data_IF_956489707832
#
_entry.id   IF_956489707832
#
_cell.length_a   1.000
_cell.length_b   1.000
_cell.length_c   1.000
_cell.angle_alpha   90.00
_cell.angle_beta   90.00
_cell.angle_gamma   90.00
#
_symmetry.space_group_name_H-M   'P 1'
#
loop_
_entity.id
_entity.type
_entity.pdbx_description
1 polymer ?
#
# COMPACT_ATOMS: atom_id res chain seq x y z
N UNK A 1 -5.55 26.89 5.48
CA UNK A 1 -5.82 25.94 5.77
C UNK A 1 -5.74 24.69 4.56
N UNK A 2 -4.91 23.44 4.89
CA UNK A 2 -4.70 22.82 4.15
C UNK A 2 -6.02 21.99 3.54
N UNK A 3 -6.58 21.52 2.83
CA UNK A 3 -7.99 20.55 1.95
C UNK A 3 -7.02 19.42 2.38
N UNK A 4 -7.44 18.41 2.31
CA UNK A 4 -7.27 16.95 2.16
C UNK A 4 -8.14 16.63 1.18
N UNK A 5 -7.39 16.12 -0.21
CA UNK A 5 -7.94 15.28 -0.95
C UNK A 5 -8.75 13.73 -0.62
N UNK A 6 -10.16 13.35 -1.00
CA UNK A 6 -10.46 12.31 -0.54
C UNK A 6 -9.21 10.97 -1.01
N UNK A 7 -8.94 10.27 0.27
CA UNK A 7 -7.94 9.48 0.40
C UNK A 7 -6.11 9.88 0.41
N UNK A 8 -6.71 10.89 1.00
CA UNK A 8 -4.87 11.77 0.58
C UNK A 8 -4.51 11.59 1.86
N UNK A 9 -3.33 10.98 2.06
CA UNK A 9 -2.09 10.37 2.92
C UNK A 9 -1.76 11.79 3.61
N UNK A 10 -1.77 12.05 5.18
CA UNK A 10 -0.72 12.80 5.36
C UNK A 10 0.25 12.18 6.61
N UNK A 11 1.33 13.32 6.97
CA UNK A 11 2.21 12.50 8.55
C UNK A 11 2.17 14.10 9.18
N UNK A 12 1.89 13.80 10.59
CA UNK A 12 2.16 14.81 11.34
C UNK A 12 3.14 14.12 12.39
N UNK A 13 3.86 15.75 12.48
CA UNK A 13 5.30 15.30 13.31
C UNK A 13 5.69 16.45 14.01
N UNK A 14 6.34 15.85 15.63
CA UNK A 14 6.28 17.33 16.65
C UNK A 14 6.65 17.98 15.89
N UNK A 15 6.30 18.81 16.05
CA UNK A 15 6.73 20.59 15.67
C UNK A 15 8.39 20.84 16.47
N UNK A 16 9.43 21.42 15.69
CA UNK A 16 11.00 21.29 15.56
C UNK A 16 11.40 20.08 15.07
N UNK A 17 10.69 19.12 14.55
CA UNK A 17 11.63 18.10 13.77
C UNK A 17 10.96 18.72 12.11
N UNK A 18 12.30 18.29 11.45
CA UNK A 18 12.20 18.50 10.31
C UNK A 18 11.63 17.64 9.58
N UNK A 19 10.49 17.80 8.67
CA UNK A 19 10.04 17.30 7.91
C UNK A 19 10.80 16.45 6.49
N UNK A 20 12.18 17.83 6.32
CA UNK A 20 13.05 17.20 5.03
C UNK A 20 13.55 15.71 5.88
N UNK A 21 14.13 15.80 6.96
CA UNK A 21 15.02 14.79 7.61
C UNK A 21 14.22 13.76 7.76
N UNK A 22 12.72 13.79 8.69
CA UNK A 22 11.82 12.91 8.45
C UNK A 22 11.64 11.83 7.44
N UNK A 23 11.50 12.57 6.27
CA UNK A 23 11.13 11.62 5.25
C UNK A 23 12.21 10.86 4.72
N UNK A 24 13.74 11.38 5.13
CA UNK A 24 15.09 10.95 4.66
C UNK A 24 14.98 9.40 5.19
N UNK A 25 15.01 10.04 6.91
CA UNK A 25 14.88 8.62 7.26
C UNK A 25 14.08 7.22 7.46
N UNK A 26 12.69 8.15 7.66
CA UNK A 26 11.63 7.19 6.83
C UNK A 26 10.63 6.80 5.84
N UNK A 27 12.08 7.31 4.53
CA UNK A 27 11.27 6.79 3.49
C UNK A 27 10.05 7.42 2.97
N UNK A 28 9.35 8.51 3.92
CA UNK A 28 8.33 8.99 3.21
C UNK A 28 8.55 9.63 2.02
N UNK A 29 7.20 8.99 0.91
CA UNK A 29 7.27 9.37 -0.65
C UNK A 29 7.22 10.95 -0.62
N UNK A 30 8.12 11.59 -1.98
CA UNK A 30 7.42 12.79 -1.68
C UNK A 30 6.47 14.00 -2.30
N UNK A 31 5.35 12.81 -2.50
CA UNK A 31 4.02 13.26 -2.57
C UNK A 31 3.60 12.90 -1.77
N UNK A 32 4.05 12.36 -0.36
CA UNK A 32 3.11 12.87 1.44
C UNK A 32 3.24 14.14 1.38
N UNK A 33 2.25 14.71 2.28
CA UNK A 33 2.39 15.96 3.19
C UNK A 33 3.14 15.72 4.29
N UNK A 34 3.78 16.30 5.01
CA UNK A 34 4.30 16.31 5.91
C UNK A 34 4.29 17.66 7.13
N UNK A 35 3.48 17.25 7.77
CA UNK A 35 3.30 18.66 8.91
C UNK A 35 4.55 18.30 10.00
N UNK A 36 5.26 19.44 9.90
CA UNK A 36 6.39 19.25 11.45
C UNK A 36 7.01 20.54 11.22
N UNK A 37 8.27 20.73 11.80
CA UNK A 37 8.89 22.26 11.81
C UNK A 37 8.03 23.11 12.73
N UNK A 38 7.00 24.41 11.89
CA UNK A 38 6.14 24.96 12.82
C UNK A 38 4.84 24.28 12.50
N UNK A 39 4.32 23.41 12.09
CA UNK A 39 2.89 23.16 11.69
C UNK A 39 2.43 21.70 12.35
N UNK A 40 3.17 20.99 12.92
CA UNK A 40 3.36 19.98 13.79
C UNK A 40 2.70 19.83 15.08
N UNK A 41 2.34 18.45 15.59
CA UNK A 41 1.65 18.83 16.99
C UNK A 41 2.48 19.28 17.94
N UNK A 42 2.20 19.76 19.18
CA UNK A 42 3.03 19.91 20.31
C UNK A 42 2.81 19.20 21.70
N UNK A 43 4.14 19.06 21.76
CA UNK A 43 4.77 18.28 22.79
C UNK A 43 4.87 16.96 22.33
N UNK A 44 5.02 15.46 23.47
CA UNK A 44 5.31 14.40 22.85
C UNK A 44 4.24 13.32 23.18
N UNK A 45 3.82 11.98 22.50
CA UNK A 45 3.42 10.95 22.89
C UNK A 45 3.81 10.51 23.93
N UNK A 46 2.73 10.03 25.01
CA UNK A 46 3.06 9.08 25.87
C UNK A 46 2.93 7.87 25.71
N UNK A 47 3.87 7.24 26.40
CA UNK A 47 4.11 5.87 25.82
C UNK A 47 3.40 5.10 26.86
N UNK A 48 2.69 5.70 27.73
CA UNK A 48 2.12 5.26 28.90
C UNK A 48 0.30 5.13 28.43
N UNK A 49 -0.15 5.83 27.37
CA UNK A 49 -1.55 6.25 26.84
C UNK A 49 -1.99 7.37 26.86
N UNK A 50 -2.37 8.19 25.63
CA UNK A 50 -3.63 9.14 25.87
C UNK A 50 -4.28 9.26 24.95
N UNK A 51 -5.38 10.26 24.66
CA UNK A 51 -6.19 10.80 23.87
C UNK A 51 -5.52 11.66 22.44
N UNK A 52 -5.76 10.69 21.35
CA UNK A 52 -5.52 11.15 19.85
C UNK A 52 -6.87 11.94 19.41
N UNK A 53 -6.90 13.05 19.02
CA UNK A 53 -8.35 13.75 18.49
C UNK A 53 -7.78 14.37 17.43
N UNK A 54 -8.41 13.80 15.80
CA UNK A 54 -8.54 14.61 14.79
C UNK A 54 -9.64 15.22 14.74
N UNK A 55 -9.48 16.85 14.54
CA UNK A 55 -11.17 17.83 14.51
C UNK A 55 -10.73 18.15 13.05
N UNK A 56 -11.78 18.33 13.22
CA UNK A 56 -12.13 19.63 11.86
C UNK A 56 -12.75 20.91 12.33
N UNK A 57 -12.94 22.33 11.85
CA UNK A 57 -13.84 23.21 12.19
C UNK A 57 -15.05 23.09 11.55
N UNK A 58 -16.17 23.40 12.41
CA UNK A 58 -17.70 23.56 11.92
C UNK A 58 -17.73 24.76 11.30
N UNK A 59 -19.27 25.45 10.65
CA UNK A 59 -19.14 26.80 10.66
C UNK A 59 -19.04 27.56 11.83
N UNK A 60 -19.07 28.67 11.79
CA UNK A 60 -18.61 29.77 12.94
C UNK A 60 -19.88 30.00 13.28
N UNK A 61 -20.30 29.92 14.41
CA UNK A 61 -21.61 30.19 15.40
C UNK A 61 -21.32 31.74 15.92
N UNK A 62 -22.75 32.83 15.85
CA UNK A 62 -22.47 33.89 16.71
C UNK A 62 -23.02 33.65 17.90
N UNK A 63 -22.45 33.73 18.81
CA UNK A 63 -22.89 33.28 20.48
C UNK A 63 -22.99 34.85 20.85
N UNK A 64 -24.03 35.24 21.33
CA UNK A 64 -24.07 36.31 21.98
C UNK A 64 -23.52 36.91 23.05
N UNK A 65 -22.96 37.62 23.45
CA UNK A 65 -21.67 38.38 24.53
C UNK A 65 -20.61 37.15 24.33
N UNK A 66 -20.28 36.34 23.92
CA UNK A 66 -19.36 35.86 23.56
C UNK A 66 -18.70 36.15 21.79
N UNK A 67 -19.15 36.60 20.96
CA UNK A 67 -18.28 36.93 19.64
C UNK A 67 -18.91 35.64 18.81
N UNK A 68 -17.71 35.69 17.64
CA UNK A 68 -17.78 34.19 16.89
C UNK A 68 -17.38 33.64 17.31
N UNK A 69 -17.65 32.13 17.83
CA UNK A 69 -17.22 31.13 18.07
C UNK A 69 -17.00 29.65 16.77
N UNK A 70 -16.11 28.84 16.98
CA UNK A 70 -15.97 27.91 15.60
C UNK A 70 -15.67 26.82 16.56
N UNK A 71 -16.82 25.98 16.28
CA UNK A 71 -16.92 24.79 17.09
C UNK A 71 -16.14 23.86 16.24
N UNK A 72 -15.37 22.67 17.19
CA UNK A 72 -14.42 21.85 16.74
C UNK A 72 -15.11 20.51 16.42
N UNK A 73 -15.41 20.04 15.66
CA UNK A 73 -16.09 18.40 15.33
C UNK A 73 -14.96 17.48 15.30
N UNK A 74 -15.36 16.35 16.50
CA UNK A 74 -14.36 15.32 16.25
C UNK A 74 -14.46 14.33 15.02
N UNK A 75 -13.37 14.26 13.91
CA UNK A 75 -13.80 13.41 12.96
C UNK A 75 -13.07 11.61 13.13
N UNK A 76 -12.39 11.48 13.99
CA UNK A 76 -11.33 10.78 15.01
C UNK A 76 -11.23 10.68 16.27
N UNK A 77 -11.14 9.98 17.29
CA UNK A 77 -10.02 9.68 17.93
C UNK A 77 -10.08 8.60 18.10
N UNK A 78 -8.41 8.42 19.28
CA UNK A 78 -8.03 6.92 19.58
C UNK A 78 -7.35 7.18 20.79
N UNK A 79 -7.85 6.75 21.93
CA UNK A 79 -7.42 6.91 23.26
C UNK A 79 -6.35 5.17 23.39
N UNK A 80 -5.06 5.55 23.03
CA UNK A 80 -4.53 4.22 23.26
C UNK A 80 -4.22 4.06 24.62
N UNK A 81 -3.76 3.36 25.10
CA UNK A 81 -3.10 2.99 26.50
C UNK A 81 -1.93 1.79 26.34
N UNK A 82 -0.62 1.82 27.29
CA UNK A 82 0.04 0.20 27.61
C UNK A 82 -0.63 -0.86 27.85
N UNK A 83 -1.76 -1.11 28.24
CA UNK A 83 -2.56 -2.28 28.84
C UNK A 83 -2.36 -3.38 28.04
N UNK A 84 -2.62 -4.91 28.31
CA UNK A 84 -2.62 -5.61 27.41
C UNK A 84 -3.57 -6.11 26.71
N UNK A 85 -4.51 -4.97 26.38
CA UNK A 85 -5.40 -5.01 25.30
C UNK A 85 -5.04 -4.39 24.06
N UNK A 86 -4.12 -3.17 23.91
CA UNK A 86 -3.25 -2.59 23.16
C UNK A 86 -2.07 -3.19 22.55
N UNK A 87 -2.03 -3.38 21.11
CA UNK A 87 -0.66 -3.80 20.79
C UNK A 87 0.67 -3.26 21.18
N UNK A 88 1.58 -3.92 22.06
CA UNK A 88 2.94 -3.27 22.65
C UNK A 88 3.96 -2.95 21.25
N UNK A 89 3.92 -2.01 21.45
CA UNK A 89 5.10 -0.97 19.98
C UNK A 89 6.51 -1.54 20.96
N UNK A 90 6.59 -2.06 21.82
CA UNK A 90 7.97 -2.57 21.59
C UNK A 90 9.28 -2.04 20.95
N UNK A 91 9.49 -0.53 20.78
CA UNK A 91 10.60 -0.07 20.02
C UNK A 91 10.00 -0.20 18.84
N UNK A 92 8.40 -0.69 17.83
CA UNK A 92 7.79 -0.22 16.97
C UNK A 92 6.78 0.39 17.31
N UNK A 93 6.03 0.83 15.84
CA UNK A 93 4.82 1.59 15.79
C UNK A 93 3.91 0.69 16.15
N UNK A 94 2.85 0.88 16.56
CA UNK A 94 1.14 0.95 16.01
C UNK A 94 1.05 1.13 15.25
N UNK A 95 -0.11 0.12 14.11
CA UNK A 95 -1.10 0.45 13.12
C UNK A 95 -2.19 0.18 12.96
N UNK A 96 -3.67 0.65 12.60
CA UNK A 96 -4.56 0.41 12.17
C UNK A 96 -4.32 -1.14 10.99
N UNK A 97 -5.51 -1.95 11.51
CA UNK A 97 -5.64 -3.01 10.78
C UNK A 97 -6.85 -2.57 9.32
N UNK A 98 -7.82 -1.87 9.45
CA UNK A 98 -8.83 -1.34 8.91
C UNK A 98 -8.81 -0.27 9.23
N UNK A 99 -8.78 0.84 7.98
CA UNK A 99 -8.77 2.36 7.96
C UNK A 99 -10.12 2.89 8.26
N UNK A 100 -11.06 1.80 7.78
CA UNK A 100 -12.36 2.12 7.96
C UNK A 100 -13.13 1.95 9.29
N UNK A 101 -12.46 1.16 9.91
CA UNK A 101 -13.07 0.29 11.30
C UNK A 101 -13.10 1.49 12.29
N UNK A 102 -13.78 1.23 13.63
CA UNK A 102 -13.49 2.34 14.37
C UNK A 102 -12.34 2.76 14.73
N UNK A 103 -12.22 3.53 15.47
CA UNK A 103 -10.24 4.40 15.47
C UNK A 103 -10.20 3.78 17.20
N UNK A 104 -10.82 4.11 18.09
CA UNK A 104 -10.68 3.79 19.35
C UNK A 104 -10.97 2.08 19.75
N UNK A 105 -10.60 0.91 18.81
CA UNK A 105 -10.99 -0.37 19.12
C UNK A 105 -9.85 -0.77 19.26
N UNK A 106 -9.33 -1.36 20.49
CA UNK A 106 -7.69 -1.66 20.55
C UNK A 106 -7.59 -2.96 19.27
N UNK A 107 -8.83 -3.71 19.18
CA UNK A 107 -8.58 -4.79 18.44
C UNK A 107 -8.34 -4.01 16.89
N UNK A 108 -8.50 -3.10 16.39
CA UNK A 108 -8.39 -2.60 15.45
C UNK A 108 -7.09 -2.26 14.85
N UNK A 109 -6.03 -2.35 16.08
CA UNK A 109 -4.26 -2.37 16.07
C UNK A 109 -3.70 -3.54 16.10
N UNK A 110 -2.61 -2.97 15.44
CA UNK A 110 -1.46 -4.28 16.15
C UNK A 110 0.13 -3.31 15.70
N UNK A 111 0.89 -3.89 16.34
CA UNK A 111 2.38 -3.93 16.19
C UNK A 111 2.77 -4.01 14.78
N UNK A 112 3.61 -3.06 14.17
CA UNK A 112 3.89 -2.76 12.44
C UNK A 112 5.29 -3.87 12.35
N UNK A 113 4.96 -4.54 11.50
CA UNK A 113 5.81 -5.73 10.90
C UNK A 113 6.77 -5.02 10.60
N UNK A 114 7.34 -3.39 10.27
CA UNK A 114 8.89 -2.28 9.97
C UNK A 114 8.78 -1.77 11.24
N UNK A 115 9.85 -2.41 12.28
CA UNK A 115 10.79 -1.60 13.25
C UNK A 115 10.86 0.63 13.01
N UNK A 116 10.19 1.27 11.95
CA UNK A 116 9.75 2.21 12.13
C UNK A 116 8.49 2.49 11.32
N UNK A 117 7.06 1.71 11.45
CA UNK A 117 6.06 1.40 10.65
C UNK A 117 6.45 2.27 9.47
N UNK A 118 4.64 2.22 8.63
CA UNK A 118 4.72 2.93 6.85
C UNK A 118 4.53 4.31 7.09
N UNK A 119 5.04 5.42 7.93
CA UNK A 119 4.55 6.45 7.96
C UNK A 119 4.09 7.33 6.52
N UNK A 120 3.08 8.01 6.13
CA UNK A 120 2.82 8.05 4.91
C UNK A 120 2.25 6.89 3.58
N UNK A 121 2.47 5.70 4.24
CA UNK A 121 1.83 5.25 3.01
C UNK A 121 0.74 3.77 3.68
N UNK A 122 -0.20 3.43 2.75
CA UNK A 122 -0.45 2.19 3.03
C UNK A 122 0.19 1.17 4.29
N UNK A 123 -0.68 0.76 5.31
CA UNK A 123 -0.09 -0.28 6.34
C UNK A 123 0.69 -1.18 4.70
N UNK A 124 2.06 -1.74 5.11
CA UNK A 124 2.56 -2.78 4.92
C UNK A 124 1.44 -4.04 5.08
N UNK A 125 0.81 -5.08 4.28
CA UNK A 125 0.36 -5.83 4.91
C UNK A 125 0.74 -7.39 5.30
N UNK A 126 1.16 -7.14 6.82
CA UNK A 126 1.84 -8.18 7.25
C UNK A 126 0.91 -9.36 7.36
N UNK A 127 -0.41 -8.94 6.95
CA UNK A 127 -1.65 -10.25 6.60
C UNK A 127 -2.20 -10.49 5.36
N UNK A 128 -0.90 -10.58 4.98
CA UNK A 128 -1.33 -11.71 3.25
C UNK A 128 -2.36 -11.34 2.67
N UNK A 129 -2.78 -11.94 2.03
CA UNK A 129 -3.87 -12.11 1.07
C UNK A 129 -5.10 -11.81 1.70
N UNK A 130 -5.51 -12.57 3.23
CA UNK A 130 -6.99 -12.55 3.64
C UNK A 130 -6.92 -11.01 4.61
N UNK A 131 -5.89 -10.42 4.79
CA UNK A 131 -5.86 -9.32 5.43
C UNK A 131 -6.12 -8.33 4.96
N UNK A 132 -5.50 -8.12 3.20
CA UNK A 132 -6.04 -7.24 2.75
C UNK A 132 -7.39 -7.46 1.83
N UNK A 133 -7.83 -8.82 1.80
CA UNK A 133 -9.72 -9.08 1.56
C UNK A 133 -10.26 -9.00 2.52
N UNK A 134 -10.04 -8.68 3.71
CA UNK A 134 -10.92 -7.94 4.83
C UNK A 134 -11.04 -6.15 4.81
N UNK A 135 -10.06 -5.84 4.37
CA UNK A 135 -10.05 -4.66 4.25
C UNK A 135 -10.59 -4.31 3.10
N UNK A 136 -10.88 -4.75 1.97
CA UNK A 136 -11.70 -4.54 0.58
C UNK A 136 -13.40 -4.78 0.79
N UNK A 137 -13.26 -6.02 0.68
CA UNK A 137 -14.35 -6.77 1.24
C UNK A 137 -15.49 -6.27 2.26
N UNK A 138 -16.83 -6.38 2.08
CA UNK A 138 -17.57 -6.62 3.21
C UNK A 138 -17.28 -7.97 3.68
N UNK A 139 -17.95 -7.98 4.94
CA UNK A 139 -18.25 -9.18 5.63
C UNK A 139 -19.66 -10.66 4.61
N UNK A 140 -20.33 -9.35 4.27
CA UNK A 140 -22.10 -10.66 3.51
C UNK A 140 -20.74 -11.17 1.69
N UNK A 141 -20.01 -9.96 1.76
CA UNK A 141 -18.74 -10.35 0.50
C UNK A 141 -18.09 -11.71 0.39
N UNK A 142 -17.47 -11.64 1.75
CA UNK A 142 -16.74 -12.66 2.32
C UNK A 142 -17.33 -13.95 2.13
N UNK A 143 -18.79 -14.10 3.44
CA UNK A 143 -19.45 -15.00 3.63
C UNK A 143 -19.76 -15.69 2.27
N UNK A 144 -20.37 -14.60 1.32
CA UNK A 144 -21.16 -15.29 -0.21
C UNK A 144 -20.19 -16.26 -1.23
N UNK A 145 -18.46 -15.92 -0.88
CA UNK A 145 -17.57 -16.81 -1.44
C UNK A 145 -16.97 -15.89 -2.93
N UNK A 146 -17.29 -14.82 -2.70
CA UNK A 146 -16.54 -14.33 -4.37
C UNK A 146 -15.56 -13.54 -4.36
N UNK A 147 -14.82 -13.84 -2.70
CA UNK A 147 -13.33 -12.90 -2.38
C UNK A 147 -12.28 -13.72 -2.13
N UNK A 148 -12.27 -14.57 -2.50
CA UNK A 148 -11.53 -15.82 -2.39
C UNK A 148 -10.08 -15.67 -3.69
N UNK A 149 -8.54 -15.89 -3.61
CA UNK A 149 -7.52 -15.76 -4.60
C UNK A 149 -8.03 -15.82 -5.79
N UNK A 150 -8.71 -16.93 -5.84
CA UNK A 150 -8.94 -17.79 -7.41
C UNK A 150 -10.44 -17.65 -7.66
N UNK A 151 -11.29 -16.47 -7.36
CA UNK A 151 -12.33 -15.91 -7.72
C UNK A 151 -12.14 -14.62 -8.46
N UNK A 152 -13.28 -14.12 -9.24
CA UNK A 152 -12.97 -12.72 -10.10
C UNK A 152 -14.11 -12.23 -9.68
N UNK A 153 -13.82 -10.88 -8.81
CA UNK A 153 -14.90 -10.11 -8.18
C UNK A 153 -15.63 -9.35 -9.11
N UNK A 154 -14.76 -8.52 -9.90
CA UNK A 154 -15.13 -7.37 -10.91
C UNK A 154 -15.79 -8.68 -12.26
N UNK A 155 -15.79 -9.38 -12.76
CA UNK A 155 -16.14 -10.22 -13.85
C UNK A 155 -15.00 -9.68 -15.07
N UNK A 156 -14.00 -9.73 -14.99
CA UNK A 156 -13.14 -8.89 -16.09
C UNK A 156 -12.14 -10.08 -16.24
N UNK A 157 -11.77 -11.57 -15.96
CA UNK A 157 -10.70 -12.23 -16.52
C UNK A 157 -9.96 -12.34 -15.46
N UNK A 158 -9.85 -11.56 -14.59
CA UNK A 158 -8.72 -11.46 -13.51
C UNK A 158 -8.85 -11.77 -11.91
N UNK A 159 -8.15 -12.71 -12.16
CA UNK A 159 -8.47 -13.13 -10.09
C UNK A 159 -8.30 -12.33 -9.13
N UNK A 160 -8.91 -12.44 -8.02
CA UNK A 160 -8.17 -11.64 -7.14
C UNK A 160 -7.43 -11.51 -6.83
N UNK A 161 -6.28 -12.49 -6.64
CA UNK A 161 -4.73 -12.40 -6.24
C UNK A 161 -4.01 -11.50 -7.38
N UNK A 162 -4.53 -11.90 -8.80
CA UNK A 162 -3.70 -10.28 -9.55
C UNK A 162 -4.09 -8.81 -9.00
N UNK A 163 -5.09 -8.45 -8.71
CA UNK A 163 -5.73 -7.52 -8.38
C UNK A 163 -4.68 -7.17 -6.39
N UNK A 164 -4.78 -8.14 -5.93
CA UNK A 164 -3.65 -8.34 -4.83
C UNK A 164 -2.07 -8.20 -5.41
N UNK A 165 -1.63 -8.58 -6.06
CA UNK A 165 -0.45 -8.86 -5.91
C UNK A 165 0.22 -7.45 -6.87
N UNK A 166 -0.74 -7.20 -7.76
CA UNK A 166 -0.71 -6.36 -8.61
C UNK A 166 -0.93 -4.62 -7.87
N UNK A 167 -1.24 -4.50 -6.56
CA UNK A 167 -2.02 -3.79 -5.91
C UNK A 167 -3.17 -2.83 -6.66
N UNK A 168 -3.80 -3.78 -7.19
CA UNK A 168 -5.31 -3.31 -8.18
C UNK A 168 -6.22 -3.27 -7.08
N UNK A 169 -7.46 -2.42 -7.30
CA UNK A 169 -8.71 -2.57 -6.69
C UNK A 169 -9.66 -3.35 -7.41
N UNK A 170 -10.18 -4.96 -6.49
CA UNK A 170 -10.80 -5.92 -7.53
C UNK A 170 -12.07 -5.26 -7.80
N UNK A 171 -12.53 -4.26 -7.20
CA UNK A 171 -13.66 -4.06 -7.66
C UNK A 171 -13.49 -3.41 -8.98
N UNK A 172 -13.06 -3.10 -9.33
CA UNK A 172 -12.81 -1.83 -10.63
C UNK A 172 -12.01 -3.18 -11.73
N UNK A 173 -12.87 -2.96 -12.85
CA UNK A 173 -12.44 -3.93 -13.93
C UNK A 173 -11.01 -3.64 -14.82
N UNK A 174 -9.89 -4.14 -14.91
CA UNK A 174 -8.24 -4.66 -14.76
C UNK A 174 -8.15 -3.86 -16.50
N UNK A 175 -7.87 -2.66 -17.02
CA UNK A 175 -7.59 -2.26 -18.53
C UNK A 175 -5.97 -1.46 -18.70
N UNK A 176 -5.85 -2.23 -19.50
CA UNK A 176 -4.71 -1.81 -20.36
C UNK A 176 -3.19 -1.27 -19.71
N UNK A 177 -2.96 -0.18 -19.46
CA UNK A 177 -1.57 0.17 -19.08
C UNK A 177 -1.48 -0.05 -17.78
N UNK A 178 -2.43 -0.98 -16.93
CA UNK A 178 -2.02 -1.75 -15.57
C UNK A 178 -1.77 -3.16 -15.58
N UNK A 179 -1.93 -3.68 -16.59
CA UNK A 179 -1.52 -5.13 -17.02
C UNK A 179 0.23 -5.18 -17.16
N UNK A 180 0.73 -6.10 -17.33
CA UNK A 180 2.49 -6.54 -17.51
C UNK A 180 2.40 -5.89 -19.59
N UNK A 181 3.46 -5.39 -19.29
CA UNK A 181 3.75 -4.82 -20.33
C UNK A 181 4.81 -5.27 -21.17
N UNK A 182 4.96 -6.15 -22.16
CA UNK A 182 5.87 -6.29 -23.09
C UNK A 182 6.90 -5.62 -23.75
N UNK A 183 8.47 -5.14 -23.63
CA UNK A 183 9.23 -4.33 -24.04
C UNK A 183 9.94 -5.28 -24.83
N UNK A 184 10.35 -4.52 -25.51
CA UNK A 184 11.59 -4.86 -26.76
C UNK A 184 12.64 -4.08 -26.65
N UNK A 185 14.13 -4.57 -26.40
CA UNK A 185 15.29 -3.82 -26.39
C UNK A 185 16.35 -3.79 -27.14
N UNK A 186 17.18 -3.04 -27.61
CA UNK A 186 18.35 -3.12 -28.84
C UNK A 186 17.63 -3.00 -30.18
N UNK A 187 18.46 -3.69 -30.84
CA UNK A 187 18.03 -3.77 -32.17
C UNK A 187 18.28 -5.00 -33.15
N UNK A 188 17.90 -5.40 -34.29
CA UNK A 188 18.66 -6.73 -35.20
C UNK A 188 18.38 -7.49 -34.52
N UNK A 189 20.09 -8.26 -34.27
CA UNK A 189 20.02 -9.89 -34.33
C UNK A 189 20.12 -9.80 -32.37
N UNK A 190 20.58 -8.09 -32.08
CA UNK A 190 20.89 -7.50 -30.54
C UNK A 190 19.07 -7.46 -29.70
N UNK A 191 18.33 -7.90 -30.26
CA UNK A 191 17.00 -7.57 -29.43
C UNK A 191 16.83 -8.59 -28.10
N UNK A 192 16.38 -8.11 -26.94
CA UNK A 192 16.05 -9.11 -25.94
C UNK A 192 14.66 -8.53 -25.47
N UNK A 193 13.65 -9.45 -25.11
CA UNK A 193 12.10 -9.02 -24.31
C UNK A 193 12.66 -8.80 -22.76
N UNK A 194 12.00 -7.65 -22.53
CA UNK A 194 11.62 -7.21 -21.31
C UNK A 194 10.40 -7.51 -20.80
N UNK A 195 10.02 -7.71 -19.76
CA UNK A 195 8.39 -7.30 -19.29
C UNK A 195 8.51 -6.12 -17.95
N UNK A 196 7.95 -5.65 -17.92
CA UNK A 196 7.34 -4.62 -17.18
C UNK A 196 5.98 -4.89 -16.52
N UNK A 197 5.92 -4.23 -14.75
CA UNK A 197 4.76 -4.75 -14.09
C UNK A 197 4.91 -4.53 -12.66
N UNK A 198 3.55 -4.15 -12.42
CA UNK A 198 3.49 -3.94 -10.50
C UNK A 198 4.19 -5.05 -9.58
N UNK A 199 4.11 -4.74 -8.83
CA UNK A 199 4.50 -5.56 -7.67
C UNK A 199 4.05 -5.21 -6.18
N UNK A 200 3.49 -5.69 -5.20
CA UNK A 200 3.56 -5.12 -3.75
C UNK A 200 4.84 -5.27 -2.94
N UNK A 201 5.52 -3.53 -2.47
CA UNK A 201 6.49 -4.14 -2.31
C UNK A 201 5.49 -4.25 -0.55
N UNK A 202 7.15 -5.38 0.31
CA UNK A 202 7.15 -6.79 1.56
C UNK A 202 6.06 -7.37 1.22
N UNK A 203 5.44 -7.73 0.06
CA UNK A 203 4.38 -9.34 0.22
C UNK A 203 5.29 -10.23 0.65
N UNK A 204 5.12 -10.59 2.14
CA UNK A 204 5.89 -11.64 2.24
C UNK A 204 5.23 -13.09 2.07
N UNK A 205 3.56 -12.83 1.58
CA UNK A 205 3.15 -14.16 0.75
C UNK A 205 2.85 -14.44 -0.41
N UNK A 206 3.77 -13.23 -1.12
CA UNK A 206 3.83 -13.72 -2.41
C UNK A 206 4.87 -13.83 -3.14
N UNK A 207 5.43 -14.80 -4.15
CA UNK A 207 6.38 -15.12 -4.95
C UNK A 207 5.99 -14.68 -6.60
N UNK A 208 6.83 -13.67 -7.17
CA UNK A 208 6.49 -13.25 -8.27
C UNK A 208 7.72 -14.45 -8.95
N UNK A 209 7.21 -14.75 -10.25
CA UNK A 209 8.40 -15.42 -11.24
C UNK A 209 7.98 -14.89 -12.65
N UNK A 210 8.90 -14.29 -13.17
CA UNK A 210 8.79 -14.30 -14.88
C UNK A 210 8.87 -15.82 -15.74
N UNK A 211 8.25 -16.06 -16.30
CA UNK A 211 8.80 -17.26 -17.08
C UNK A 211 8.25 -16.93 -19.05
N UNK A 212 9.11 -17.63 -19.23
CA UNK A 212 9.82 -17.41 -20.88
C UNK A 212 9.13 -18.40 -21.53
N UNK A 213 8.66 -18.61 -22.74
CA UNK A 213 8.45 -19.17 -23.37
C UNK A 213 8.73 -19.03 -25.15
N UNK A 214 8.53 -20.18 -26.12
CA UNK A 214 8.91 -19.77 -27.42
C UNK A 214 7.40 -20.47 -28.49
N UNK A 215 6.63 -21.25 -27.65
CA UNK A 215 5.24 -21.82 -27.93
C UNK A 215 4.47 -21.68 -27.58
N UNK A 216 4.18 -20.92 -26.26
CA UNK A 216 3.29 -20.65 -25.52
C UNK A 216 2.50 -22.14 -24.39
N UNK A 217 3.24 -23.25 -24.95
CA UNK A 217 3.10 -24.46 -23.99
C UNK A 217 4.07 -24.53 -23.15
N UNK A 218 5.56 -24.41 -23.75
CA UNK A 218 6.37 -25.37 -22.44
C UNK A 218 7.03 -23.85 -22.38
N UNK A 219 7.23 -23.19 -20.74
CA UNK A 219 7.48 -22.36 -19.58
C UNK A 219 8.65 -22.53 -19.01
N UNK A 220 9.69 -21.73 -19.10
CA UNK A 220 10.90 -21.86 -18.59
C UNK A 220 10.88 -20.58 -17.42
N UNK A 221 11.25 -21.06 -16.08
CA UNK A 221 11.26 -19.34 -15.31
C UNK A 221 12.74 -19.02 -15.82
N UNK A 222 12.80 -17.58 -15.78
CA UNK A 222 14.00 -16.62 -16.01
C UNK A 222 14.75 -16.95 -15.42
N UNK A 223 15.50 -17.42 -15.59
CA UNK A 223 16.92 -17.34 -14.20
C UNK A 223 17.76 -16.12 -14.66
N UNK A 224 18.27 -15.16 -13.44
CA UNK A 224 18.96 -14.29 -13.04
C UNK A 224 18.71 -12.92 -13.58
N UNK A 225 17.33 -12.73 -14.08
CA UNK A 225 16.72 -11.35 -14.58
C UNK A 225 17.66 -10.20 -14.65
N UNK A 226 18.29 -9.07 -15.73
CA UNK A 226 18.26 -8.15 -15.25
C UNK A 226 17.04 -7.18 -14.41
N UNK A 227 17.45 -7.08 -13.52
CA UNK A 227 15.80 -5.97 -12.79
C UNK A 227 16.09 -4.62 -12.78
N UNK A 228 15.08 -3.81 -12.70
CA UNK A 228 14.69 -2.28 -12.41
C UNK A 228 13.71 -2.34 -11.48
N UNK A 229 13.60 -1.69 -10.44
CA UNK A 229 12.85 -1.33 -9.79
C UNK A 229 12.63 0.42 -9.49
N UNK A 230 11.15 0.84 -9.10
CA UNK A 230 10.94 2.11 -9.33
C UNK A 230 9.86 2.05 -8.37
N UNK A 231 9.55 2.23 -7.00
CA UNK A 231 8.78 2.79 -5.87
C UNK A 231 7.87 3.70 -6.75
N UNK A 232 6.48 3.12 -6.38
CA UNK A 232 5.46 4.03 -6.94
C UNK A 232 4.77 5.05 -5.54
N UNK A 233 5.16 5.08 -4.64
CA UNK A 233 5.02 5.40 -3.37
C UNK A 233 3.33 5.22 -3.29
N UNK A 234 3.31 4.05 -3.53
CA UNK A 234 1.50 4.20 -2.86
C UNK A 234 1.56 2.16 -2.35
N UNK A 235 2.92 1.87 -1.66
CA UNK A 235 3.06 0.45 -1.44
C UNK A 235 3.46 -0.71 -2.50
N UNK A 236 3.74 -0.16 -3.65
CA UNK A 236 3.42 -1.56 -4.88
C UNK A 236 4.65 -0.52 -6.07
N UNK A 237 5.37 -1.42 -6.01
CA UNK A 237 6.78 -0.72 -7.47
C UNK A 237 6.64 -1.29 -8.71
N UNK A 238 7.25 -0.55 -9.62
CA UNK A 238 7.37 -1.48 -10.74
C UNK A 238 8.50 -2.01 -11.16
N UNK A 239 8.29 -3.05 -11.27
CA UNK A 239 9.55 -4.19 -11.74
C UNK A 239 9.58 -4.19 -13.04
N UNK A 240 10.85 -3.90 -13.57
CA UNK A 240 11.51 -4.67 -15.25
C UNK A 240 12.14 -5.71 -14.86
N UNK A 241 11.70 -6.81 -15.99
CA UNK A 241 12.84 -7.53 -15.92
C UNK A 241 12.92 -7.79 -17.16
N UNK A 242 14.71 -8.06 -17.53
CA UNK A 242 14.93 -8.26 -18.77
C UNK A 242 15.38 -9.60 -19.00
N UNK A 243 14.98 -10.20 -19.91
CA UNK A 243 15.96 -11.89 -20.76
C UNK A 243 16.82 -11.23 -21.35
N UNK A 244 18.10 -11.92 -20.42
CA UNK A 244 19.49 -12.17 -21.17
C UNK A 244 19.37 -12.85 -22.70
N UNK A 245 18.68 -13.45 -22.65
CA UNK A 245 18.79 -14.49 -23.81
C UNK A 245 18.10 -13.14 -25.34
N UNK A 246 18.63 -13.40 -26.45
CA UNK A 246 18.41 -12.41 -27.70
C UNK A 246 17.34 -13.18 -28.35
N UNK A 247 16.30 -12.44 -28.75
CA UNK A 247 15.27 -13.00 -29.54
C UNK A 247 15.65 -13.00 -31.10
N UNK A 248 16.43 -14.78 -31.58
CA UNK A 248 16.24 -14.73 -32.58
C UNK A 248 15.52 -14.16 -34.21
N UNK A 249 15.89 -13.59 -35.45
CA UNK A 249 15.24 -12.51 -36.01
C UNK A 249 14.33 -13.18 -36.36
N UNK A 250 14.06 -14.54 -36.60
CA UNK A 250 13.05 -15.49 -37.16
C UNK A 250 11.97 -16.24 -36.09
N UNK A 251 12.35 -15.93 -34.44
CA UNK A 251 11.27 -16.64 -33.59
C UNK A 251 10.83 -15.63 -32.42
N UNK A 252 9.69 -16.43 -31.98
CA UNK A 252 9.16 -16.10 -31.26
C UNK A 252 8.96 -15.85 -30.05
N UNK A 253 8.93 -14.87 -29.52
CA UNK A 253 9.17 -15.16 -27.38
C UNK A 253 7.62 -14.94 -26.44
N UNK A 254 8.21 -15.31 -25.85
CA UNK A 254 6.47 -14.65 -24.81
C UNK A 254 7.31 -14.73 -23.43
N UNK A 255 6.56 -13.52 -22.60
CA UNK A 255 7.08 -13.58 -21.74
C UNK A 255 5.47 -13.39 -20.54
N UNK A 256 5.66 -14.70 -19.50
CA UNK A 256 4.41 -14.08 -18.17
C UNK A 256 5.16 -13.86 -17.25
N UNK A 257 4.28 -13.06 -16.59
CA UNK A 257 4.37 -13.33 -14.71
C UNK A 257 3.31 -14.14 -14.30
N UNK A 258 3.89 -15.11 -13.10
CA UNK A 258 3.16 -15.75 -12.80
C UNK A 258 3.54 -14.99 -10.67
N UNK A 259 2.22 -15.10 -10.50
CA UNK A 259 1.79 -14.81 -8.68
C UNK A 259 1.58 -15.79 -7.96
N UNK A 260 1.92 -16.26 -7.39
CA UNK A 260 1.95 -17.04 -6.22
C UNK A 260 1.72 -16.84 -5.11
N UNK A 261 0.73 -17.11 -4.32
CA UNK A 261 0.41 -17.19 -3.20
C UNK A 261 1.07 -17.99 -1.93
N UNK A 262 1.85 -17.74 -1.18
CA UNK A 262 2.33 -18.98 -0.43
C UNK A 262 1.44 -18.72 0.50
N UNK A 263 0.97 -20.86 0.75
CA UNK A 263 -0.04 -20.88 1.97
C UNK A 263 1.24 -20.76 3.21
N UNK A 264 0.70 -20.56 4.65
CA UNK A 264 1.17 -20.39 5.83
C UNK A 264 1.78 -22.09 6.03
#
# INVERSE_FOLDING_TARGET
>A
KPELAPNERVVIIPQGVSADLFRSQYGVSAGVKVFGDSDGYIGALNNGGEELALLRPDKPDQVPGQGIIVPMIAVDVVTYDNNAVWPSGEGKSIERINETAFGDDPANWQTSSSATGTPGAPRSSSGGYESWAAGIFTEEEIVNGATGPNDDFSGDGYKNLVAYGFGYNPRLSVKGANLPQLLISGSGADRSLRIRFRSRIQATDLVYRVEKSNDMVSWLTLDNPEEEFIDNGDGTQMITHADTDRVSESGSGFLRVVIQLLTP
#
